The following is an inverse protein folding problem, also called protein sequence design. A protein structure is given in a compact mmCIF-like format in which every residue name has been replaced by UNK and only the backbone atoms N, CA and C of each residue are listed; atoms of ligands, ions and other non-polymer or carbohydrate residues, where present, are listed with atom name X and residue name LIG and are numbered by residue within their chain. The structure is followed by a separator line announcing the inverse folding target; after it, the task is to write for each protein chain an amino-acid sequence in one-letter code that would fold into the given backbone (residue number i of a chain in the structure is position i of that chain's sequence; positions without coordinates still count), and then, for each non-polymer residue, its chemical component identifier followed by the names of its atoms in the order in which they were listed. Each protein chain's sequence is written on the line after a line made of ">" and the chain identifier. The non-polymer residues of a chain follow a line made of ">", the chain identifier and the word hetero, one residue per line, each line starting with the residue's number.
data_IF_512746166233
#
_entry.id   IF_512746166233
#
_cell.length_a   1.000
_cell.length_b   1.000
_cell.length_c   1.000
_cell.angle_alpha   90.00
_cell.angle_beta   90.00
_cell.angle_gamma   90.00
#
_symmetry.space_group_name_H-M   'P 1'
#
loop_
_entity.id
_entity.type
_entity.pdbx_description
1 polymer ?
#
# COMPACT_ATOMS: atom_id res chain seq x y z
N UNK A 1 22.44 0.18 -3.49
CA UNK A 1 22.98 1.06 -2.09
C UNK A 1 21.55 2.14 -1.94
N UNK A 2 21.21 2.70 -2.68
CA UNK A 2 19.63 3.34 -2.43
C UNK A 2 18.14 2.90 -2.19
N UNK A 3 18.22 1.77 -2.73
CA UNK A 3 17.38 1.06 -2.21
C UNK A 3 16.89 0.60 -0.51
N UNK A 4 18.21 0.60 0.71
CA UNK A 4 18.29 0.57 2.00
C UNK A 4 18.14 1.83 2.57
N UNK A 5 18.27 2.66 2.12
CA UNK A 5 18.66 4.27 2.77
C UNK A 5 17.56 4.89 3.07
N UNK A 6 16.74 4.82 4.12
CA UNK A 6 15.37 5.48 4.34
C UNK A 6 15.81 6.67 4.31
N UNK A 7 16.46 7.70 4.63
CA UNK A 7 16.98 8.94 3.92
C UNK A 7 16.43 9.24 2.77
N UNK A 8 17.47 8.92 1.82
CA UNK A 8 16.74 8.96 0.57
C UNK A 8 15.39 8.74 0.06
N UNK A 9 15.20 7.75 0.58
CA UNK A 9 14.06 7.24 0.49
C UNK A 9 12.64 8.60 1.13
N UNK A 10 12.84 8.79 2.09
CA UNK A 10 12.40 10.06 2.50
C UNK A 10 12.81 11.42 1.70
N UNK A 11 13.40 11.46 1.32
CA UNK A 11 13.98 12.19 0.49
C UNK A 11 13.11 12.61 -0.95
N UNK A 12 13.61 11.42 -1.93
CA UNK A 12 12.41 11.46 -2.68
C UNK A 12 10.67 11.56 -2.85
N UNK A 13 10.18 11.16 -1.44
CA UNK A 13 9.14 11.10 -1.58
C UNK A 13 8.79 12.61 -1.48
N UNK A 14 9.70 13.46 -0.12
CA UNK A 14 9.45 15.21 -0.55
C UNK A 14 9.46 15.58 -1.45
N UNK A 15 9.81 15.09 -2.18
CA UNK A 15 10.36 15.61 -4.09
C UNK A 15 9.22 15.69 -4.46
N UNK A 16 7.86 14.84 -4.57
CA UNK A 16 6.90 14.58 -4.88
C UNK A 16 6.23 15.08 -4.13
N UNK A 17 5.69 16.30 -2.89
CA UNK A 17 5.18 16.53 -2.37
C UNK A 17 4.43 15.42 -1.06
N UNK A 18 5.12 14.36 -0.96
CA UNK A 18 4.67 13.40 -0.11
C UNK A 18 5.31 13.24 0.93
N UNK A 19 4.45 13.31 2.42
CA UNK A 19 5.20 13.68 3.80
C UNK A 19 4.35 12.88 4.18
N UNK A 20 5.36 12.47 5.14
CA UNK A 20 4.58 11.73 6.83
C UNK A 20 4.68 10.01 7.06
N UNK A 21 4.25 9.71 8.30
CA UNK A 21 4.95 8.37 8.41
C UNK A 21 4.18 7.17 7.81
N UNK A 22 2.85 7.81 6.93
CA UNK A 22 2.55 6.58 6.30
C UNK A 22 2.42 6.60 4.63
N UNK A 23 3.29 7.17 4.38
CA UNK A 23 4.22 7.48 2.86
C UNK A 23 5.28 6.27 2.57
N UNK A 24 4.98 5.60 1.02
CA UNK A 24 5.62 4.30 1.19
C UNK A 24 5.85 4.50 -0.59
N UNK A 25 7.16 4.11 -0.96
CA UNK A 25 7.64 4.23 -2.36
C UNK A 25 7.44 2.36 -2.59
N UNK A 26 6.54 2.15 -3.64
CA UNK A 26 6.01 0.79 -4.60
C UNK A 26 6.86 0.91 -5.61
N UNK A 27 7.55 -0.19 -5.55
CA UNK A 27 8.47 -0.62 -6.87
C UNK A 27 8.07 -2.04 -7.68
N UNK A 28 7.54 -2.31 -8.81
CA UNK A 28 7.40 -3.49 -9.23
C UNK A 28 8.30 -3.94 -10.42
N UNK A 29 9.26 -3.39 -10.53
CA UNK A 29 10.19 -3.73 -11.55
C UNK A 29 11.54 -4.57 -11.61
N UNK A 30 11.80 -4.66 -10.32
CA UNK A 30 12.73 -5.39 -10.12
C UNK A 30 12.48 -6.74 -9.32
N UNK A 31 12.52 -8.01 -9.41
CA UNK A 31 12.30 -9.26 -8.75
C UNK A 31 12.79 -9.06 -7.01
N UNK A 32 12.30 -9.69 -6.62
CA UNK A 32 13.31 -10.09 -5.02
C UNK A 32 13.11 -11.23 -5.41
N UNK A 33 14.82 -11.62 -4.95
CA UNK A 33 14.99 -13.04 -4.87
C UNK A 33 15.37 -13.55 -3.39
N UNK A 34 14.17 -13.84 -2.81
CA UNK A 34 13.83 -14.57 -1.56
C UNK A 34 14.44 -15.44 -1.59
N UNK A 35 15.33 -16.69 -2.56
CA UNK A 35 16.19 -17.91 -2.08
C UNK A 35 17.54 -17.59 -1.86
N UNK A 36 17.89 -15.94 -2.19
CA UNK A 36 19.17 -15.14 -1.59
C UNK A 36 19.22 -14.48 -0.51
N UNK A 37 17.89 -14.37 0.81
CA UNK A 37 17.59 -13.87 1.32
C UNK A 37 17.27 -12.66 1.10
N UNK A 38 16.54 -12.38 0.20
CA UNK A 38 16.02 -10.93 0.00
C UNK A 38 14.74 -10.59 0.49
N UNK A 39 14.34 -9.86 1.48
CA UNK A 39 13.49 -8.51 1.60
C UNK A 39 12.65 -8.00 0.88
N UNK A 40 11.47 -7.64 0.66
CA UNK A 40 10.35 -6.88 -0.09
C UNK A 40 10.40 -5.94 0.65
N UNK A 41 10.30 -5.61 1.50
CA UNK A 41 10.59 -4.09 2.52
C UNK A 41 11.81 -4.23 2.36
N UNK A 42 11.80 -2.63 2.33
CA UNK A 42 13.59 -2.24 2.36
C UNK A 42 13.12 -0.49 2.54
N UNK A 43 14.64 -0.02 3.49
CA UNK A 43 14.30 1.22 4.27
C UNK A 43 13.71 1.57 4.80
N UNK A 44 13.61 0.45 6.16
CA UNK A 44 13.10 0.64 7.33
C UNK A 44 11.12 0.86 6.28
N UNK A 45 10.85 0.06 5.98
CA UNK A 45 9.20 0.28 5.37
C UNK A 45 9.36 1.20 4.21
N UNK A 46 9.63 2.61 3.74
CA UNK A 46 9.79 3.21 3.04
C UNK A 46 9.76 2.80 1.74
N UNK A 47 10.36 1.87 1.45
CA UNK A 47 10.50 0.84 0.18
C UNK A 47 10.10 -0.42 -0.01
N UNK A 48 8.94 -0.47 -0.80
CA UNK A 48 8.29 -2.00 -0.90
C UNK A 48 8.72 -2.49 -2.17
N UNK A 49 9.30 -3.56 -2.50
CA UNK A 49 9.32 -4.25 -3.74
C UNK A 49 8.78 -5.66 -4.22
N UNK A 50 7.37 -5.21 -4.47
CA UNK A 50 6.18 -6.09 -4.79
C UNK A 50 6.61 -7.25 -6.08
N UNK A 51 7.70 -6.80 -6.66
CA UNK A 51 8.26 -7.83 -7.61
C UNK A 51 8.44 -9.29 -7.41
N UNK A 52 7.78 -10.42 -8.03
CA UNK A 52 8.15 -11.49 -7.43
C UNK A 52 8.48 -12.55 -8.59
N UNK A 53 8.39 -11.66 -9.74
CA UNK A 53 8.41 -12.30 -10.84
C UNK A 53 7.52 -13.19 -11.21
N UNK A 54 6.04 -12.87 -11.13
CA UNK A 54 5.16 -13.98 -11.89
C UNK A 54 5.37 -14.89 -12.75
N UNK A 55 5.78 -14.43 -13.89
CA UNK A 55 6.46 -15.76 -14.54
C UNK A 55 7.11 -16.89 -14.33
N UNK A 56 6.51 -17.70 -15.16
CA UNK A 56 7.11 -19.29 -14.19
C UNK A 56 9.03 -19.24 -14.77
N UNK A 57 9.24 -18.45 -15.70
CA UNK A 57 10.57 -18.43 -16.21
C UNK A 57 11.00 -18.02 -14.86
N UNK A 58 10.46 -16.82 -13.91
CA UNK A 58 11.69 -16.30 -12.99
C UNK A 58 11.81 -17.24 -11.56
N UNK A 59 10.57 -17.44 -11.44
CA UNK A 59 9.84 -18.51 -10.61
C UNK A 59 11.06 -19.31 -9.84
N UNK A 60 12.00 -19.81 -10.62
CA UNK A 60 13.24 -20.50 -10.31
C UNK A 60 14.38 -19.93 -9.53
N UNK A 61 14.64 -18.45 -10.39
CA UNK A 61 15.60 -17.57 -9.60
C UNK A 61 14.64 -16.90 -8.33
N UNK A 62 13.96 -16.50 -8.11
CA UNK A 62 13.04 -15.86 -7.18
C UNK A 62 12.78 -16.64 -5.97
N UNK A 63 11.71 -17.84 -6.11
CA UNK A 63 11.81 -19.02 -4.99
C UNK A 63 10.11 -18.84 -4.80
N UNK A 64 9.45 -17.75 -5.40
CA UNK A 64 8.19 -17.11 -5.27
C UNK A 64 7.08 -17.36 -6.37
N UNK A 65 6.15 -16.99 -6.36
CA UNK A 65 5.32 -16.20 -7.85
C UNK A 65 5.08 -14.98 -7.67
N UNK A 66 5.21 -14.39 -6.58
CA UNK A 66 4.95 -12.73 -6.35
C UNK A 66 4.55 -12.53 -5.01
N UNK A 67 4.32 -10.66 -5.03
CA UNK A 67 3.83 -10.22 -3.88
C UNK A 67 2.13 -9.32 -4.30
N UNK A 68 1.33 -9.97 -3.28
CA UNK A 68 0.01 -8.43 -3.34
C UNK A 68 0.25 -7.73 -2.21
N UNK A 69 0.29 -6.29 -2.50
CA UNK A 69 -0.14 -5.58 -1.32
C UNK A 69 -1.31 -5.08 -1.27
N UNK A 70 -1.77 -5.21 0.38
CA UNK A 70 -3.07 -4.71 0.59
C UNK A 70 -2.95 -3.50 1.58
N UNK A 71 -4.05 -2.74 1.66
CA UNK A 71 -4.24 -1.61 1.92
C UNK A 71 -5.39 -1.73 2.57
N UNK A 72 -5.86 -1.51 4.40
CA UNK A 72 -6.99 -1.37 4.37
C UNK A 72 -6.74 -0.98 5.91
N UNK A 73 -7.87 -0.03 6.41
CA UNK A 73 -8.61 1.07 7.38
C UNK A 73 -7.30 0.17 8.61
N UNK A 74 -6.85 -1.05 9.06
CA UNK A 74 -6.27 -0.90 10.23
C UNK A 74 -4.54 -1.81 9.71
N UNK A 75 -4.21 -1.71 8.66
CA UNK A 75 -2.56 -2.11 8.27
C UNK A 75 -2.40 -2.30 6.73
N UNK A 76 -1.03 -1.78 6.20
CA UNK A 76 -0.74 -2.12 4.98
C UNK A 76 -0.13 -3.43 5.39
N UNK A 77 -0.42 -4.85 4.05
CA UNK A 77 0.12 -5.59 4.34
C UNK A 77 0.94 -6.30 2.78
N UNK A 78 1.77 -6.80 3.47
CA UNK A 78 2.48 -7.64 2.05
C UNK A 78 2.15 -9.34 1.93
N UNK A 79 1.10 -10.26 0.77
CA UNK A 79 1.13 -11.13 1.11
C UNK A 79 1.89 -12.06 -0.53
N UNK A 80 2.81 -12.96 0.49
CA UNK A 80 3.90 -13.58 -0.86
C UNK A 80 3.15 -14.73 -0.91
N UNK A 81 3.25 -14.94 -2.43
CA UNK A 81 2.41 -16.26 -2.83
C UNK A 81 3.51 -17.40 -3.17
N UNK A 82 3.45 -18.42 -3.24
CA UNK A 82 3.55 -19.18 -3.33
C UNK A 82 4.04 -19.82 -4.54
N UNK A 83 5.12 -20.48 -5.64
CA UNK A 83 4.99 -20.81 -6.86
C UNK A 83 3.73 -21.97 -7.02
N UNK A 84 2.77 -21.80 -7.95
CA UNK A 84 1.42 -22.70 -8.27
C UNK A 84 2.09 -24.16 -9.04
N UNK A 85 2.14 -25.48 -8.02
CA UNK A 85 2.70 -26.12 -8.97
C UNK A 85 2.69 -27.03 -9.88
N UNK A 86 1.00 -27.19 -9.78
CA UNK A 86 -0.22 -27.93 -10.81
C UNK A 86 -1.46 -27.96 -10.80
N UNK A 87 -2.43 -28.03 -11.89
CA UNK A 87 -3.77 -28.11 -11.66
C UNK A 87 -4.45 -28.93 -10.75
N UNK A 88 -3.50 -30.49 -11.18
CA UNK A 88 -3.57 -31.58 -11.35
C UNK A 88 -3.47 -32.26 -9.07
N UNK A 89 -2.26 -31.33 -8.71
CA UNK A 89 -2.09 -31.52 -7.78
C UNK A 89 -3.03 -30.45 -6.55
N UNK A 90 -3.18 -29.29 -7.39
CA UNK A 90 -4.10 -28.25 -6.64
C UNK A 90 -5.55 -29.12 -6.33
N UNK A 91 -6.10 -29.94 -7.19
CA UNK A 91 -7.38 -30.64 -7.31
C UNK A 91 -7.03 -32.10 -6.21
N UNK A 92 -6.09 -32.91 -6.54
CA UNK A 92 -5.61 -34.36 -5.42
C UNK A 92 -5.58 -33.76 -4.29
N UNK A 93 -4.89 -32.44 -3.49
CA UNK A 93 -4.67 -32.13 -2.59
C UNK A 93 -5.36 -31.51 -1.67
N UNK A 94 -6.63 -30.61 -2.61
CA UNK A 94 -7.74 -29.90 -1.78
C UNK A 94 -6.74 -28.46 -1.39
N UNK A 95 -5.89 -27.79 -2.18
CA UNK A 95 -4.82 -27.20 -1.95
C UNK A 95 -4.90 -25.95 -3.03
N UNK A 96 -5.28 -24.77 -1.92
CA UNK A 96 -5.34 -23.52 -3.27
C UNK A 96 -3.75 -23.01 -2.72
N UNK A 97 -3.18 -21.61 -3.31
CA UNK A 97 -1.85 -20.92 -3.49
C UNK A 97 -1.86 -20.80 -1.93
N UNK A 98 -0.54 -21.53 -1.23
CA UNK A 98 0.27 -21.30 -0.28
C UNK A 98 -0.05 -19.49 -0.36
N UNK A 99 0.09 -19.25 0.58
CA UNK A 99 0.80 -17.40 0.84
C UNK A 99 0.73 -17.20 2.14
N UNK A 100 1.97 -16.53 2.74
CA UNK A 100 2.37 -16.13 3.43
C UNK A 100 2.26 -14.66 3.96
N UNK A 101 1.86 -14.21 4.93
CA UNK A 101 1.26 -12.84 5.24
C UNK A 101 2.00 -12.06 6.30
N UNK A 102 2.79 -11.06 5.51
CA UNK A 102 3.36 -10.10 6.27
C UNK A 102 2.60 -8.65 6.75
N UNK A 103 2.89 -8.14 8.10
CA UNK A 103 2.36 -7.24 8.42
C UNK A 103 3.90 -5.85 7.58
N UNK A 104 3.55 -4.99 6.53
CA UNK A 104 4.21 -4.05 6.43
C UNK A 104 4.64 -2.80 7.59
N UNK A 105 2.83 -2.25 7.97
CA UNK A 105 2.31 -1.13 8.95
C UNK A 105 1.35 -1.29 9.74
N UNK A 106 1.27 -2.02 10.84
CA UNK A 106 0.16 -1.61 11.61
C UNK A 106 -0.30 -0.45 11.98
N UNK A 107 -1.71 0.09 12.01
CA UNK A 107 -2.32 1.24 12.19
C UNK A 107 -2.79 1.04 13.91
N UNK A 108 -1.81 2.32 14.89
CA UNK A 108 -2.24 1.91 15.71
C UNK A 108 -3.56 2.59 16.07
N UNK A 109 -4.65 3.36 15.55
CA UNK A 109 -6.04 3.76 15.20
C UNK A 109 -6.17 3.33 14.29
N UNK A 110 -7.41 3.43 13.74
CA UNK A 110 -8.57 2.59 12.92
C UNK A 110 -8.62 4.28 11.33
N UNK A 111 -7.39 3.68 10.19
CA UNK A 111 -8.06 4.86 9.68
C UNK A 111 -9.15 4.67 9.28
N UNK A 112 -9.79 6.58 9.21
CA UNK A 112 -10.76 6.44 9.08
C UNK A 112 -10.60 7.55 7.66
N UNK A 113 -12.34 7.52 6.44
CA UNK A 113 -12.16 8.66 5.77
C UNK A 113 -11.86 9.95 5.87
N UNK A 114 -12.46 10.66 7.03
CA UNK A 114 -11.69 11.84 7.32
C UNK A 114 -10.05 12.28 7.64
N UNK A 115 -9.70 11.23 7.45
CA UNK A 115 -8.04 11.23 8.14
C UNK A 115 -7.44 10.95 6.53
N UNK A 116 -7.92 10.78 5.83
CA UNK A 116 -7.56 10.68 3.88
C UNK A 116 -7.66 11.93 3.42
N UNK A 117 -6.85 12.58 2.78
CA UNK A 117 -6.70 13.84 1.73
C UNK A 117 -8.38 14.16 1.13
N UNK A 118 -8.76 13.23 0.53
CA UNK A 118 -10.26 13.19 -0.15
C UNK A 118 -11.45 13.49 1.12
N UNK A 119 -10.85 13.03 2.59
CA UNK A 119 -11.90 13.10 3.41
C UNK A 119 -11.76 14.65 4.22
N UNK A 120 -10.69 15.11 4.06
CA UNK A 120 -9.92 16.73 4.52
C UNK A 120 -11.09 17.68 3.62
N UNK A 121 -10.86 17.31 2.27
CA UNK A 121 -11.50 18.05 1.43
C UNK A 121 -13.23 18.06 1.38
N UNK A 122 -13.33 16.64 1.95
CA UNK A 122 -15.08 16.96 2.02
C UNK A 122 -15.65 17.39 3.31
N UNK A 123 -14.69 17.41 4.54
CA UNK A 123 -14.58 18.22 5.55
C UNK A 123 -14.78 19.92 5.33
N UNK A 124 -13.50 20.60 4.36
CA UNK A 124 -13.92 21.63 4.49
C UNK A 124 -14.83 22.28 3.44
N UNK A 125 -15.27 21.07 2.80
CA UNK A 125 -16.85 21.56 1.73
C UNK A 125 -18.12 21.56 2.28
N UNK A 126 -17.79 20.56 3.62
CA UNK A 126 -19.19 20.29 4.45
C UNK A 126 -18.73 21.92 5.23
N UNK A 127 -18.28 21.95 5.88
CA UNK A 127 -18.34 23.62 6.68
C UNK A 127 -18.56 24.45 5.50
N UNK A 128 -18.26 24.92 4.74
CA UNK A 128 -18.35 26.05 3.41
C UNK A 128 -20.00 25.94 3.44
N UNK A 129 -20.42 24.79 3.03
CA UNK A 129 -22.14 24.60 2.80
C UNK A 129 -22.79 24.81 4.09
N UNK A 130 -22.83 24.20 5.27
CA UNK A 130 -23.00 25.03 6.56
C UNK A 130 -22.65 26.11 7.16
N UNK A 131 -21.77 26.77 6.58
CA UNK A 131 -21.65 28.47 6.42
C UNK A 131 -22.54 29.31 5.45
N UNK A 132 -22.85 28.48 4.25
CA UNK A 132 -23.70 29.11 3.45
C UNK A 132 -24.89 29.35 4.02
N UNK A 133 -25.42 27.92 4.20
CA UNK A 133 -26.94 27.71 4.85
C UNK A 133 -27.36 28.51 5.83
N UNK A 134 -26.01 28.69 6.59
CA UNK A 134 -26.25 30.11 7.92
C UNK A 134 -26.45 31.23 7.28
N UNK A 135 -25.91 31.86 6.40
CA UNK A 135 -25.91 32.87 5.85
C UNK A 135 -27.54 32.92 5.13
N UNK A 136 -27.77 32.60 4.49
CA UNK A 136 -29.69 32.24 3.56
C UNK A 136 -29.97 32.33 4.65
N UNK A 137 -29.80 31.76 5.85
CA UNK A 137 -30.86 31.94 6.84
C UNK A 137 -30.92 33.29 7.83
N UNK A 138 -29.99 33.75 8.28
CA UNK A 138 -29.91 34.53 8.95
C UNK A 138 -30.23 36.00 8.05
N UNK A 139 -30.61 36.10 6.31
CA UNK A 139 -30.91 37.05 5.72
C UNK A 139 -29.02 37.76 5.01
N UNK A 140 -28.58 36.99 5.39
CA UNK A 140 -26.86 37.86 4.89
C UNK A 140 -27.12 37.71 3.61
N UNK A 141 -27.36 36.93 2.88
CA UNK A 141 -27.30 36.78 1.21
C UNK A 141 -29.11 36.16 0.89
N UNK A 142 -29.38 37.33 0.34
CA UNK A 142 -30.49 37.20 -0.78
C UNK A 142 -31.06 35.81 -1.02
N UNK A 143 -32.67 35.13 -0.94
CA UNK A 143 -32.66 34.18 -1.37
C UNK A 143 -33.29 34.81 -2.76
N UNK A 144 -32.95 34.40 -3.96
CA UNK A 144 -33.47 34.55 -5.45
C UNK A 144 -35.06 33.72 -5.38
#
# INVERSE_FOLDING_TARGET
>A
KFKEDKAFCEKVLKEFGIEGPHSHIVNGHVPVKTIKGETPVKAGGKLLVIDGGYSKAYQKETGIAGYTLTFNSHCLKLVQHDPFESRQKAIEQGRDIISDTAFVEPFENRMMVRDTDIGKQLSEQIEGLKALLKAYRSGEIPQE
#
